data_IF_937777746338
#
_entry.id   IF_937777746338
#
_cell.length_a   1.000
_cell.length_b   1.000
_cell.length_c   1.000
_cell.angle_alpha   90.00
_cell.angle_beta   90.00
_cell.angle_gamma   90.00
#
_symmetry.space_group_name_H-M   'P 1'
#
loop_
_entity.id
_entity.type
_entity.pdbx_description
1 polymer ?
#
# COMPACT_ATOMS: atom_id res chain seq x y z
N UNK A 1 -17.65 52.99 -2.63
CA UNK A 1 -17.17 52.74 -1.28
C UNK A 1 -17.22 51.12 -1.04
N UNK A 2 -19.10 51.15 -1.16
CA UNK A 2 -19.36 49.76 -0.26
C UNK A 2 -18.72 48.51 -0.96
N UNK A 3 -18.74 48.43 -2.39
CA UNK A 3 -18.04 46.93 -3.16
C UNK A 3 -17.04 46.65 -2.44
N UNK A 4 -15.97 47.55 -2.78
CA UNK A 4 -14.29 47.34 -2.24
C UNK A 4 -14.55 46.52 -0.88
N UNK A 5 -15.14 46.98 -0.39
CA UNK A 5 -14.83 46.45 1.27
C UNK A 5 -15.40 44.81 1.69
N UNK A 6 -16.52 44.75 0.54
CA UNK A 6 -16.89 43.03 0.54
C UNK A 6 -16.04 42.46 -0.42
N UNK A 7 -15.38 42.78 -1.45
CA UNK A 7 -14.52 42.00 -1.93
C UNK A 7 -13.17 41.66 -1.00
N UNK A 8 -12.45 42.53 -0.24
CA UNK A 8 -11.10 42.37 0.60
C UNK A 8 -11.98 41.32 1.93
N UNK A 9 -13.34 41.64 1.85
CA UNK A 9 -14.01 40.91 3.81
C UNK A 9 -13.87 39.02 2.85
N UNK A 10 -14.22 38.76 1.73
CA UNK A 10 -14.30 37.63 1.39
C UNK A 10 -12.91 37.13 0.84
N UNK A 11 -11.54 38.10 0.69
CA UNK A 11 -10.55 37.42 0.51
C UNK A 11 -9.69 37.10 1.75
N UNK A 12 -9.84 37.73 3.01
CA UNK A 12 -9.72 37.54 4.08
C UNK A 12 -9.82 36.54 4.63
N UNK A 13 -11.50 36.24 4.50
CA UNK A 13 -11.87 34.89 4.79
C UNK A 13 -11.81 33.82 3.92
N UNK A 14 -10.97 33.84 2.45
CA UNK A 14 -10.90 32.57 2.11
C UNK A 14 -9.33 32.31 2.65
N UNK A 15 -8.39 33.48 2.79
CA UNK A 15 -7.39 33.21 3.20
C UNK A 15 -7.13 32.62 4.59
N UNK A 16 -7.94 32.93 5.18
CA UNK A 16 -8.45 32.26 6.48
C UNK A 16 -8.78 30.47 6.64
N UNK A 17 -9.41 30.39 5.59
CA UNK A 17 -9.88 29.06 5.32
C UNK A 17 -8.67 28.64 4.52
N UNK A 18 -8.01 28.54 3.86
CA UNK A 18 -6.77 27.67 3.45
C UNK A 18 -5.77 27.49 4.23
N UNK A 19 -5.88 28.64 5.40
CA UNK A 19 -4.08 28.67 6.08
C UNK A 19 -4.73 27.84 7.23
N UNK A 20 -6.28 27.65 7.68
CA UNK A 20 -6.86 26.15 8.72
C UNK A 20 -6.52 25.05 7.68
N UNK A 21 -7.09 24.83 6.64
CA UNK A 21 -7.03 23.58 5.58
C UNK A 21 -5.33 22.92 5.90
N UNK A 22 -4.55 24.23 5.13
CA UNK A 22 -2.87 23.63 5.21
C UNK A 22 -2.69 23.34 6.23
N UNK A 23 -2.90 24.21 7.50
CA UNK A 23 -2.20 23.65 9.25
C UNK A 23 -2.74 21.85 9.53
N UNK A 24 -3.93 22.04 8.77
CA UNK A 24 -4.79 20.63 9.38
C UNK A 24 -3.88 19.29 8.50
N UNK A 25 -3.14 19.52 7.21
CA UNK A 25 -2.57 18.65 6.34
C UNK A 25 -0.95 17.97 7.43
N UNK A 26 -0.61 19.10 7.92
CA UNK A 26 0.82 18.71 8.44
C UNK A 26 0.72 17.92 9.45
N UNK A 27 -0.19 17.43 10.14
CA UNK A 27 -0.28 16.50 11.41
C UNK A 27 -0.37 14.86 10.57
N UNK A 28 -1.39 14.93 10.25
CA UNK A 28 -1.37 13.32 9.58
C UNK A 28 -0.10 12.89 8.90
N UNK A 29 0.52 13.67 8.29
CA UNK A 29 1.93 12.87 7.48
C UNK A 29 2.66 12.16 8.62
N UNK A 30 3.16 12.97 9.83
CA UNK A 30 4.10 12.49 10.77
C UNK A 30 3.44 11.15 11.37
N UNK A 31 2.44 11.16 11.58
CA UNK A 31 2.01 10.19 12.12
C UNK A 31 1.97 8.90 10.93
N UNK A 32 2.19 8.63 9.71
CA UNK A 32 1.84 7.63 8.75
C UNK A 32 3.71 7.14 8.23
N UNK A 33 4.38 8.36 8.63
CA UNK A 33 6.05 7.94 8.87
C UNK A 33 6.27 6.88 10.05
N UNK A 34 5.86 7.46 11.16
CA UNK A 34 6.09 6.89 12.61
C UNK A 34 6.14 5.33 12.68
N UNK A 35 4.34 5.24 11.90
CA UNK A 35 4.57 3.56 11.63
C UNK A 35 5.13 2.83 10.83
N UNK A 36 5.57 3.33 9.31
CA UNK A 36 6.40 2.83 8.32
C UNK A 36 7.76 2.63 9.18
N UNK A 37 8.50 3.65 10.04
CA UNK A 37 9.41 3.11 10.58
C UNK A 37 9.68 2.28 11.32
N UNK A 38 8.51 1.72 11.88
CA UNK A 38 8.52 0.73 12.94
C UNK A 38 7.88 -0.20 12.39
N UNK A 39 7.72 -0.82 11.22
CA UNK A 39 7.86 -1.92 10.59
C UNK A 39 8.56 -2.21 8.98
N UNK A 40 9.72 -1.55 9.07
CA UNK A 40 11.08 -1.95 8.56
C UNK A 40 11.94 -2.63 9.78
N UNK A 41 11.92 -3.18 10.66
CA UNK A 41 12.43 -4.24 11.45
C UNK A 41 12.80 -5.14 10.24
N UNK A 42 14.03 -4.96 9.88
CA UNK A 42 15.04 -5.34 9.05
C UNK A 42 14.75 -7.09 9.42
N UNK A 43 14.58 -8.13 9.39
CA UNK A 43 14.45 -9.43 9.17
C UNK A 43 16.26 -9.16 9.12
N UNK A 44 17.02 -9.85 10.25
CA UNK A 44 18.39 -10.34 10.18
C UNK A 44 18.48 -10.98 9.24
N UNK A 45 19.74 -10.14 8.81
CA UNK A 45 20.54 -10.90 7.31
C UNK A 45 21.01 -12.53 7.66
N UNK A 46 21.20 -13.11 8.73
CA UNK A 46 21.52 -14.56 9.08
C UNK A 46 20.18 -15.60 8.47
N UNK A 47 18.66 -15.25 8.74
CA UNK A 47 17.70 -15.22 8.33
C UNK A 47 17.45 -15.53 6.87
N UNK A 48 17.84 -14.68 6.23
CA UNK A 48 17.40 -13.94 4.44
C UNK A 48 18.06 -15.65 3.53
N UNK A 49 17.40 -16.44 3.56
CA UNK A 49 18.11 -17.27 2.46
C UNK A 49 17.86 -16.53 1.22
N UNK A 50 18.45 -16.34 0.35
CA UNK A 50 18.63 -15.50 -0.74
C UNK A 50 19.35 -16.29 -1.85
N UNK A 51 18.66 -16.79 -2.85
CA UNK A 51 19.05 -17.84 -3.47
C UNK A 51 20.86 -17.43 -5.14
N UNK A 52 21.70 -18.05 -4.48
CA UNK A 52 23.01 -17.62 -4.86
C UNK A 52 22.50 -16.53 -6.62
N UNK A 53 21.65 -16.81 -7.04
CA UNK A 53 21.69 -16.22 -8.65
C UNK A 53 20.58 -15.38 -8.45
N UNK A 54 19.86 -14.79 -7.51
CA UNK A 54 18.66 -13.50 -7.25
C UNK A 54 19.31 -12.45 -7.90
N UNK A 55 20.33 -12.25 -7.88
CA UNK A 55 20.09 -11.00 -8.64
C UNK A 55 20.61 -10.62 -10.09
N UNK A 56 21.09 -11.84 -10.59
CA UNK A 56 21.26 -12.31 -12.30
C UNK A 56 19.72 -12.51 -12.76
N UNK A 57 19.07 -13.11 -12.41
CA UNK A 57 17.68 -13.49 -12.59
C UNK A 57 16.46 -12.91 -11.67
N UNK A 58 16.50 -11.84 -11.65
CA UNK A 58 15.86 -10.83 -10.55
C UNK A 58 13.89 -11.52 -11.45
N UNK A 59 12.89 -11.95 -10.84
CA UNK A 59 11.78 -12.91 -10.91
C UNK A 59 11.16 -11.54 -11.58
N UNK A 60 10.58 -11.59 -12.75
CA UNK A 60 10.24 -10.17 -13.63
C UNK A 60 8.47 -10.15 -12.79
N UNK A 61 8.17 -11.61 -12.22
CA UNK A 61 6.80 -11.82 -12.06
C UNK A 61 6.35 -12.06 -11.20
N UNK A 62 5.18 -11.82 -10.36
CA UNK A 62 4.71 -12.47 -9.12
C UNK A 62 3.49 -12.88 -9.39
N UNK A 63 3.01 -13.97 -9.07
CA UNK A 63 1.75 -14.46 -8.70
C UNK A 63 1.59 -15.10 -6.97
N UNK A 64 0.41 -14.88 -6.79
CA UNK A 64 0.25 -14.99 -5.33
C UNK A 64 -0.99 -16.17 -5.56
N UNK A 65 -0.74 -17.34 -5.25
CA UNK A 65 -1.91 -18.10 -4.54
C UNK A 65 -2.52 -18.02 -3.58
N UNK A 66 -4.00 -19.12 -4.05
CA UNK A 66 -4.36 -19.20 -2.19
C UNK A 66 -3.72 -19.97 -1.08
N UNK A 67 -3.80 -19.35 -0.02
CA UNK A 67 -3.54 -19.75 0.91
C UNK A 67 -4.12 -20.61 1.93
N UNK A 68 -3.88 -21.84 2.10
CA UNK A 68 -4.41 -22.66 3.44
C UNK A 68 -4.80 -21.84 4.75
N UNK A 69 -6.36 -22.49 4.91
CA UNK A 69 -6.02 -21.11 6.35
C UNK A 69 -6.37 -22.30 7.49
N UNK A 70 -5.38 -22.44 8.41
CA UNK A 70 -5.45 -23.12 9.86
C UNK A 70 -6.02 -22.60 10.81
N UNK A 71 -6.80 -21.38 10.57
CA UNK A 71 -7.39 -20.53 11.89
C UNK A 71 -9.16 -21.24 11.46
N UNK A 72 -9.81 -20.65 12.39
CA UNK A 72 -11.40 -21.05 12.73
C UNK A 72 -11.68 -19.56 11.64
N UNK A 73 -10.93 -18.76 11.52
CA UNK A 73 -12.01 -17.58 10.88
C UNK A 73 -11.99 -17.51 9.49
N UNK A 74 -13.05 -17.15 9.59
CA UNK A 74 -13.54 -17.42 7.78
C UNK A 74 -12.99 -16.14 7.04
N UNK A 75 -12.46 -16.35 5.89
CA UNK A 75 -12.17 -15.37 5.51
C UNK A 75 -10.58 -15.16 5.49
N UNK A 76 -9.86 -15.18 6.16
CA UNK A 76 -8.90 -15.09 6.97
C UNK A 76 -7.70 -15.23 5.63
N UNK A 77 -7.93 -16.49 5.17
CA UNK A 77 -7.00 -16.61 3.79
C UNK A 77 -7.23 -15.30 2.71
N UNK A 78 -8.27 -15.48 2.73
CA UNK A 78 -8.88 -14.13 1.15
C UNK A 78 -8.10 -12.70 1.94
N UNK A 79 -8.24 -12.14 3.10
CA UNK A 79 -7.91 -11.08 3.68
C UNK A 79 -5.99 -10.91 3.56
N UNK A 80 -5.30 -12.14 4.07
CA UNK A 80 -3.79 -12.07 4.07
C UNK A 80 -3.73 -12.09 2.32
N UNK A 81 -4.21 -12.67 1.54
CA UNK A 81 -4.40 -13.07 0.00
C UNK A 81 -4.18 -11.89 -0.27
N UNK A 82 -5.34 -10.96 -0.26
CA UNK A 82 -5.01 -9.30 -0.83
C UNK A 82 -4.36 -8.40 -0.13
N UNK A 83 -3.99 -8.35 0.88
CA UNK A 83 -2.82 -8.00 1.80
C UNK A 83 -1.60 -7.84 0.92
N UNK A 84 -1.12 -9.23 0.71
CA UNK A 84 -0.13 -9.38 -0.54
C UNK A 84 0.06 -9.08 -1.76
N UNK A 85 -1.25 -8.86 -2.21
CA UNK A 85 -1.45 -8.55 -3.41
C UNK A 85 -1.09 -7.08 -3.93
N UNK A 86 -1.54 -6.73 -2.99
CA UNK A 86 -1.67 -4.63 -2.57
C UNK A 86 -0.14 -4.42 -2.31
N UNK A 87 0.75 -5.32 -1.21
CA UNK A 87 1.98 -5.17 -1.22
C UNK A 87 2.75 -5.00 -2.70
N UNK A 88 2.26 -6.27 -3.03
CA UNK A 88 3.57 -6.83 -4.63
C UNK A 88 3.28 -5.59 -5.60
N UNK A 89 1.65 -5.58 -5.52
CA UNK A 89 1.59 -4.59 -6.86
C UNK A 89 2.05 -3.27 -6.51
N UNK A 90 2.53 -3.27 -5.43
CA UNK A 90 3.03 -1.23 -5.18
C UNK A 90 4.55 -1.52 -5.73
N UNK A 91 5.07 -2.54 -5.49
CA UNK A 91 6.76 -3.00 -6.05
C UNK A 91 6.93 -3.25 -8.05
N UNK A 92 8.43 -3.14 -8.37
CA UNK A 92 8.61 -3.23 -9.40
C UNK A 92 8.60 -4.33 -10.00
N UNK A 93 7.33 -5.31 -9.84
CA UNK A 93 7.15 -6.76 -10.38
C UNK A 93 5.98 -6.60 -11.37
N UNK A 94 6.15 -7.34 -12.11
CA UNK A 94 5.02 -7.53 -13.05
C UNK A 94 3.38 -8.82 -12.28
N UNK A 95 2.68 -8.00 -11.51
CA UNK A 95 1.52 -8.75 -10.79
C UNK A 95 0.92 -9.72 -12.09
N UNK A 96 0.22 -10.38 -11.28
CA UNK A 96 -0.71 -11.11 -11.68
C UNK A 96 -2.15 -10.82 -10.83
N UNK A 97 -2.82 -10.54 -11.52
CA UNK A 97 -4.11 -10.58 -10.82
C UNK A 97 -5.01 -11.36 -10.09
N UNK A 98 -5.47 -11.52 -9.33
CA UNK A 98 -5.72 -12.86 -8.71
C UNK A 98 -7.23 -13.36 -8.84
N UNK A 99 -7.95 -12.52 -10.00
CA UNK A 99 -8.95 -13.04 -10.76
C UNK A 99 -8.64 -14.03 -11.32
N UNK A 100 -7.46 -13.61 -12.45
CA UNK A 100 -6.63 -15.06 -13.20
C UNK A 100 -6.33 -16.12 -12.76
N UNK A 101 -5.32 -15.84 -11.65
CA UNK A 101 -5.02 -17.07 -11.04
C UNK A 101 -6.26 -18.02 -10.75
N UNK A 102 -6.79 -17.40 -10.14
CA UNK A 102 -8.60 -18.12 -9.49
C UNK A 102 -9.03 -18.79 -10.97
N UNK A 103 -9.13 -18.38 -12.12
CA UNK A 103 -9.23 -19.39 -13.76
C UNK A 103 -8.47 -19.97 -13.69
N UNK A 104 -6.87 -19.96 -13.59
CA UNK A 104 -6.02 -20.71 -14.20
C UNK A 104 -6.07 -21.88 -13.45
N UNK A 105 -5.71 -21.49 -11.59
CA UNK A 105 -5.39 -22.39 -11.28
C UNK A 105 -6.13 -24.46 -11.44
N UNK A 106 -7.70 -24.00 -11.15
CA UNK A 106 -8.32 -25.69 -11.34
C UNK A 106 -7.46 -26.10 -12.63
N UNK A 107 -7.23 -25.30 -13.97
CA UNK A 107 -6.81 -26.47 -15.01
C UNK A 107 -5.43 -26.37 -15.26
N UNK A 108 -4.46 -26.13 -13.77
CA UNK A 108 -3.14 -26.45 -13.71
C UNK A 108 -2.83 -27.79 -13.23
N UNK A 109 -2.60 -28.84 -14.20
CA UNK A 109 -2.41 -30.02 -13.96
C UNK A 109 -0.53 -30.28 -13.72
N UNK A 110 0.17 -30.31 -12.64
CA UNK A 110 1.43 -30.44 -12.11
C UNK A 110 2.09 -31.28 -12.74
#
# INVERSE_FOLDING_TARGET
MKSFLKVILVFVFALTIWFLLFACRGGLNKKIDRIQGALERKIPAENLFVAPDYNKDRPLSVAILPFENLTQEKGASDLLRRLFYNNFSSLAYKDIELSTINAKLPQFNP
#
